data_IF_838219437208
#
_entry.id   IF_838219437208
#
_cell.length_a   1.000
_cell.length_b   1.000
_cell.length_c   1.000
_cell.angle_alpha   90.00
_cell.angle_beta   90.00
_cell.angle_gamma   90.00
#
_symmetry.space_group_name_H-M   'P 1'
#
loop_
_entity.id
_entity.type
_entity.pdbx_description
1 polymer ?
#
# COMPACT_ATOMS: atom_id res chain seq x y z
N UNK A 1 -4.86 30.02 -9.32
CA UNK A 1 -3.90 30.15 -7.93
C UNK A 1 -3.42 28.53 -7.84
N UNK A 2 -2.07 28.92 -8.56
CA UNK A 2 -1.08 27.54 -8.08
C UNK A 2 -0.53 27.71 -6.71
N UNK A 3 -0.44 26.83 -5.69
CA UNK A 3 0.72 26.75 -4.55
C UNK A 3 1.60 26.45 -4.95
N UNK A 4 2.65 26.89 -4.39
CA UNK A 4 4.22 26.57 -4.43
C UNK A 4 4.42 25.50 -3.51
N UNK A 5 4.51 24.28 -3.15
CA UNK A 5 5.78 23.52 -2.48
C UNK A 5 6.70 24.00 -1.82
N UNK A 6 6.83 23.96 -0.45
CA UNK A 6 8.54 24.81 0.07
C UNK A 6 9.16 23.12 0.53
N UNK A 7 10.86 23.22 0.62
CA UNK A 7 10.84 22.04 0.35
C UNK A 7 11.00 21.39 2.00
N UNK A 8 10.32 20.31 1.86
CA UNK A 8 9.96 19.54 3.26
C UNK A 8 10.93 18.50 3.44
N UNK A 9 10.79 18.36 4.68
CA UNK A 9 11.90 17.44 5.11
C UNK A 9 11.15 15.72 4.95
N UNK A 10 12.06 14.61 4.48
CA UNK A 10 11.74 13.55 4.41
C UNK A 10 11.25 12.85 6.01
N UNK A 11 9.76 12.38 6.38
CA UNK A 11 9.58 12.15 7.50
C UNK A 11 9.53 10.35 8.15
N UNK A 12 10.09 9.64 7.11
CA UNK A 12 10.68 8.33 7.40
C UNK A 12 11.06 7.93 5.34
N UNK A 13 12.76 7.23 5.67
CA UNK A 13 13.10 6.88 4.37
C UNK A 13 12.94 5.11 4.33
N UNK A 14 12.50 4.32 3.58
CA UNK A 14 12.35 3.09 3.16
C UNK A 14 13.53 2.25 2.76
N UNK A 15 13.53 0.97 3.77
CA UNK A 15 15.02 0.18 3.77
C UNK A 15 14.17 -0.96 2.29
N UNK A 16 13.19 -0.87 1.54
CA UNK A 16 13.04 -1.32 0.69
C UNK A 16 13.37 0.03 -1.18
N UNK A 17 14.04 0.67 -0.49
CA UNK A 17 14.39 1.58 -1.68
C UNK A 17 13.48 2.64 -2.02
N UNK A 18 12.55 2.21 -2.64
CA UNK A 18 11.07 3.20 -3.31
C UNK A 18 10.30 3.60 -1.77
N UNK A 19 9.60 4.42 -1.61
CA UNK A 19 8.48 4.63 -1.07
C UNK A 19 7.32 5.81 -1.34
N UNK A 20 6.78 5.52 -1.78
CA UNK A 20 6.17 6.02 -2.42
C UNK A 20 3.97 6.42 -2.43
N UNK A 21 3.10 6.81 -2.46
CA UNK A 21 1.69 7.02 -2.49
C UNK A 21 1.34 7.32 -0.71
N UNK A 22 2.61 8.02 -0.01
CA UNK A 22 2.13 8.03 1.11
C UNK A 22 0.84 8.79 1.21
N UNK A 23 -0.23 8.43 2.17
CA UNK A 23 -1.07 8.99 2.88
C UNK A 23 -1.22 8.88 3.95
N UNK A 24 -1.61 10.35 4.72
CA UNK A 24 -1.51 10.33 6.01
C UNK A 24 -3.21 11.11 6.79
N UNK A 25 -3.61 10.53 7.77
CA UNK A 25 -4.91 10.41 8.31
C UNK A 25 -4.54 10.47 9.88
N UNK A 26 -5.57 10.67 10.69
CA UNK A 26 -5.94 10.89 12.10
C UNK A 26 -7.08 9.91 12.32
N UNK A 27 -6.80 9.12 13.38
CA UNK A 27 -7.83 8.86 14.25
C UNK A 27 -7.49 7.68 15.31
N UNK A 28 -8.44 8.64 16.35
CA UNK A 28 -8.34 8.74 17.72
C UNK A 28 -7.29 9.79 18.18
N UNK A 29 -6.07 8.69 18.55
CA UNK A 29 -4.70 9.66 19.24
C UNK A 29 -3.80 9.59 17.96
N UNK A 30 -4.24 8.20 17.43
CA UNK A 30 -2.76 8.00 16.31
C UNK A 30 -3.02 8.76 14.84
N UNK A 31 -1.77 9.45 14.58
CA UNK A 31 -1.56 9.91 13.39
C UNK A 31 -1.37 8.13 12.68
N UNK A 32 -1.88 8.25 11.49
CA UNK A 32 -1.72 6.62 10.64
C UNK A 32 -1.25 7.39 8.70
N UNK A 33 0.01 6.55 8.77
CA UNK A 33 1.01 7.00 7.63
C UNK A 33 0.68 5.48 6.96
N UNK A 34 -0.04 5.36 5.93
CA UNK A 34 0.23 4.39 5.02
C UNK A 34 1.04 5.04 3.40
N UNK A 35 1.79 3.23 3.25
CA UNK A 35 2.60 4.12 2.37
C UNK A 35 2.98 2.90 1.46
N UNK A 36 3.33 2.91 0.17
CA UNK A 36 4.19 1.81 -0.74
C UNK A 36 5.33 1.85 -0.41
N UNK A 37 5.68 0.62 -0.44
CA UNK A 37 7.30 0.32 -0.37
C UNK A 37 7.73 -0.83 -1.81
N UNK A 38 8.91 -0.67 -2.30
CA UNK A 38 9.23 -1.71 -3.13
C UNK A 38 9.32 -1.21 -4.54
N UNK A 39 8.20 -0.31 -4.88
CA UNK A 39 7.75 0.02 -6.31
C UNK A 39 6.94 -0.95 -6.41
N UNK A 40 6.35 -0.63 -7.61
CA UNK A 40 4.81 -1.18 -7.93
C UNK A 40 5.14 -2.27 -8.90
N UNK A 41 6.55 -3.13 -8.71
CA UNK A 41 6.42 -4.56 -9.34
C UNK A 41 6.67 -6.11 -8.42
N UNK A 42 7.45 -6.95 -8.85
CA UNK A 42 7.03 -8.09 -7.63
C UNK A 42 7.64 -7.95 -6.27
N UNK A 43 8.35 -6.91 -6.14
CA UNK A 43 8.77 -6.24 -4.76
C UNK A 43 7.46 -5.37 -3.66
N UNK A 44 6.97 -5.06 -4.09
CA UNK A 44 5.35 -3.94 -3.99
C UNK A 44 4.66 -4.63 -2.53
N UNK A 45 4.77 -3.59 -1.79
CA UNK A 45 4.51 -3.85 -0.64
C UNK A 45 3.69 -3.03 0.09
N UNK A 46 2.29 -2.95 0.66
CA UNK A 46 1.67 -1.68 1.43
C UNK A 46 2.08 -1.86 2.94
N UNK A 47 2.70 -0.78 3.58
CA UNK A 47 3.18 -0.55 4.69
C UNK A 47 2.15 0.43 5.61
N UNK A 48 1.61 0.27 6.87
CA UNK A 48 1.21 1.05 7.91
C UNK A 48 2.33 1.31 8.98
N UNK A 49 2.31 2.76 9.32
CA UNK A 49 3.43 3.43 10.60
C UNK A 49 2.13 4.28 11.39
N UNK A 50 2.28 4.34 12.27
CA UNK A 50 1.40 4.90 13.91
C UNK A 50 2.22 6.17 14.59
N UNK A 51 1.54 6.79 14.67
CA UNK A 51 2.47 7.94 15.81
C UNK A 51 0.86 8.59 16.54
N UNK A 52 1.56 8.39 17.91
CA UNK A 52 0.83 9.37 19.16
C UNK A 52 1.50 11.14 18.99
N UNK A 53 2.88 10.86 18.70
CA UNK A 53 3.62 12.31 18.98
C UNK A 53 2.73 13.47 17.21
N UNK A 54 2.62 12.99 16.52
CA UNK A 54 2.29 13.94 15.68
C UNK A 54 2.78 13.27 14.18
N UNK A 55 2.54 13.94 13.31
CA UNK A 55 2.21 13.68 11.83
C UNK A 55 4.33 13.52 11.19
N UNK A 56 5.32 13.93 12.12
CA UNK A 56 6.34 13.79 11.61
C UNK A 56 7.06 12.56 12.56
N UNK A 57 6.45 12.07 13.04
CA UNK A 57 6.69 10.50 14.12
C UNK A 57 7.02 11.06 15.16
N UNK A 58 7.50 9.94 15.89
CA UNK A 58 8.57 8.69 15.75
C UNK A 58 6.96 7.96 15.38
N UNK A 59 7.56 7.04 14.31
CA UNK A 59 6.46 5.89 13.44
C UNK A 59 6.86 5.04 14.05
N UNK A 60 6.14 4.07 14.81
CA UNK A 60 5.71 2.64 15.29
C UNK A 60 4.91 1.91 14.18
N UNK A 61 5.56 0.67 13.45
CA UNK A 61 4.98 -0.48 12.42
C UNK A 61 4.98 -2.07 12.91
N UNK A 62 3.96 -2.60 12.89
CA UNK A 62 4.77 -3.85 12.79
C UNK A 62 5.83 -4.64 12.13
N UNK A 63 5.95 -5.52 12.12
CA UNK A 63 7.09 -6.13 11.72
C UNK A 63 7.17 -6.50 10.35
N UNK A 64 6.24 -6.56 9.31
CA UNK A 64 5.52 -6.95 8.60
C UNK A 64 4.59 -6.26 7.65
N UNK A 65 4.95 -6.65 6.42
CA UNK A 65 3.83 -5.10 5.41
C UNK A 65 2.59 -5.56 6.23
N UNK A 66 1.70 -4.91 6.05
CA UNK A 66 0.17 -4.81 5.83
C UNK A 66 -0.74 -5.78 4.81
N UNK A 67 0.33 -5.22 3.42
CA UNK A 67 -0.09 -6.07 2.20
C UNK A 67 1.68 -6.46 1.49
N UNK A 68 1.86 -7.50 1.07
CA UNK A 68 2.78 -8.15 0.16
C UNK A 68 1.32 -9.57 -0.55
N UNK A 69 1.97 -9.78 -2.01
CA UNK A 69 1.23 -11.22 -2.65
C UNK A 69 2.91 -12.03 -3.06
N UNK A 70 2.47 -12.94 -2.88
CA UNK A 70 3.70 -14.13 -3.20
C UNK A 70 3.41 -13.62 -4.96
N UNK A 71 4.24 -13.91 -5.89
CA UNK A 71 4.28 -14.45 -6.98
C UNK A 71 3.55 -15.80 -7.54
N UNK A 72 3.05 -16.69 -6.26
CA UNK A 72 1.93 -17.72 -6.91
C UNK A 72 0.98 -17.45 -6.13
N UNK A 73 0.04 -16.26 -5.72
CA UNK A 73 -0.79 -16.00 -5.71
C UNK A 73 -1.35 -15.23 -7.05
N UNK A 74 -3.21 -15.52 -7.11
CA UNK A 74 -3.86 -15.34 -8.11
C UNK A 74 -4.25 -13.37 -8.15
N UNK A 75 -4.28 -12.80 -7.60
CA UNK A 75 -4.07 -11.04 -7.34
C UNK A 75 -2.48 -10.67 -6.72
N UNK A 76 -1.70 -10.39 -7.80
CA UNK A 76 -0.14 -9.80 -7.46
C UNK A 76 0.01 -8.49 -7.08
N UNK A 77 1.03 -7.61 -6.52
CA UNK A 77 1.57 -6.72 -6.69
C UNK A 77 0.58 -5.35 -6.10
N UNK A 78 -0.07 -6.02 -5.21
CA UNK A 78 -1.22 -5.14 -4.23
C UNK A 78 -0.43 -4.13 -3.42
N UNK A 79 -1.05 -2.87 -3.42
CA UNK A 79 -0.20 -1.83 -2.64
C UNK A 79 -1.15 -0.60 -3.40
N UNK A 80 -0.57 0.75 -3.21
CA UNK A 80 -0.99 1.62 -3.78
C UNK A 80 -2.02 2.20 -2.94
N UNK A 81 -2.32 1.41 -1.40
CA UNK A 81 -3.51 1.42 -0.90
C UNK A 81 -3.90 2.50 -0.05
N UNK A 82 -5.42 3.34 -0.73
CA UNK A 82 -6.39 4.28 -0.08
C UNK A 82 -7.34 3.18 0.92
N UNK A 83 -7.10 3.71 2.49
CA UNK A 83 -8.29 3.41 3.68
C UNK A 83 -9.00 4.55 3.74
N UNK A 84 -10.29 3.50 3.73
CA UNK A 84 -11.52 4.09 4.33
C UNK A 84 -12.12 3.46 5.23
N UNK A 85 -13.12 3.86 6.39
CA UNK A 85 -14.42 3.29 7.27
C UNK A 85 -15.78 3.84 6.30
N UNK A 86 -16.65 2.54 5.93
CA UNK A 86 -18.33 2.53 5.64
C UNK A 86 -19.00 3.45 6.74
N UNK A 87 -20.47 3.49 6.38
CA UNK A 87 -21.35 3.91 7.43
C UNK A 87 -21.52 2.73 8.45
N UNK A 88 -21.14 1.65 8.40
CA UNK A 88 -21.79 1.01 9.44
C UNK A 88 -19.82 0.59 10.24
N UNK A 89 -18.89 1.17 9.91
CA UNK A 89 -17.84 1.39 10.95
C UNK A 89 -16.55 0.13 10.11
N UNK A 90 -16.69 -0.55 9.16
CA UNK A 90 -15.94 -1.60 8.68
C UNK A 90 -15.00 -1.04 7.61
N UNK A 91 -14.23 -1.54 7.93
CA UNK A 91 -12.30 -1.05 7.09
C UNK A 91 -12.73 -1.68 5.57
N UNK A 92 -12.24 -0.50 4.80
CA UNK A 92 -12.09 -1.53 3.39
C UNK A 92 -10.30 -0.20 3.02
N UNK A 93 -9.97 -1.22 1.96
CA UNK A 93 -8.83 -0.37 1.27
C UNK A 93 -9.11 -0.56 -0.10
N UNK A 94 -9.01 0.52 -0.69
CA UNK A 94 -8.82 0.48 -2.34
C UNK A 94 -7.46 0.16 -2.50
N UNK A 95 -6.84 -0.65 -3.88
CA UNK A 95 -5.19 -0.97 -4.02
C UNK A 95 -5.22 -1.07 -5.60
N UNK A 96 -4.46 -1.45 -6.03
CA UNK A 96 -4.25 -1.91 -6.83
C UNK A 96 -3.83 -2.97 -7.26
N UNK A 97 -3.75 -3.85 -8.50
CA UNK A 97 -3.55 -5.05 -8.36
C UNK A 97 -3.36 -5.81 -9.64
N UNK A 98 -2.55 -6.58 -9.72
CA UNK A 98 -2.63 -7.58 -11.30
C UNK A 98 -3.17 -8.80 -10.89
N UNK A 99 -3.45 -9.37 -12.06
CA UNK A 99 -4.22 -10.22 -12.48
C UNK A 99 -3.34 -11.07 -13.20
N UNK A 100 -2.83 -11.82 -13.17
CA UNK A 100 -1.66 -12.48 -14.10
C UNK A 100 -2.05 -13.64 -14.62
N UNK A 101 -1.90 -14.17 -15.85
CA UNK A 101 -2.14 -15.36 -16.85
C UNK A 101 -1.28 -16.49 -16.47
N UNK A 102 -2.39 -17.49 -16.35
CA UNK A 102 -1.51 -18.59 -16.13
C UNK A 102 -1.45 -19.25 -17.53
N UNK A 103 -0.45 -19.95 -18.39
CA UNK A 103 -0.01 -20.82 -18.86
C UNK A 103 -0.86 -22.23 -19.17
N UNK A 104 -0.90 -23.00 -20.32
CA UNK A 104 -1.10 -24.45 -19.84
C UNK A 104 -1.10 -25.25 -18.87
N UNK A 105 0.33 -25.11 -18.02
CA UNK A 105 0.95 -26.08 -17.41
C UNK A 105 0.47 -25.22 -15.83
N UNK A 106 -0.06 -23.84 -15.79
CA UNK A 106 -0.76 -23.17 -14.61
C UNK A 106 0.30 -22.79 -14.05
N UNK A 107 0.93 -21.96 -14.91
CA UNK A 107 2.19 -21.43 -14.44
C UNK A 107 1.94 -20.14 -14.64
N UNK A 108 1.93 -18.59 -14.01
CA UNK A 108 2.03 -17.55 -14.25
C UNK A 108 3.49 -17.11 -15.19
N UNK A 109 2.54 -16.46 -16.79
CA UNK A 109 3.37 -15.64 -17.53
C UNK A 109 3.99 -14.60 -16.79
N UNK A 110 5.13 -13.65 -17.20
CA UNK A 110 5.46 -13.03 -16.82
C UNK A 110 4.68 -12.00 -16.29
N UNK A 111 4.37 -11.42 -14.59
CA UNK A 111 3.66 -10.73 -14.09
C UNK A 111 3.20 -9.56 -14.40
N UNK A 112 3.99 -9.41 -15.56
CA UNK A 112 3.93 -8.06 -15.91
C UNK A 112 2.69 -7.60 -17.05
N UNK A 113 2.43 -8.74 -17.85
CA UNK A 113 1.16 -9.22 -19.01
C UNK A 113 0.04 -9.33 -17.86
N UNK A 114 -0.41 -8.86 -16.76
CA UNK A 114 -1.82 -9.37 -16.41
C UNK A 114 -2.53 -8.85 -17.84
N UNK A 115 -3.97 -9.13 -17.44
CA UNK A 115 -4.65 -9.03 -19.17
C UNK A 115 -4.91 -7.47 -19.36
N UNK A 116 -5.49 -7.22 -17.97
CA UNK A 116 -5.41 -5.46 -18.20
C UNK A 116 -4.53 -4.46 -17.92
N UNK A 117 -3.00 -5.25 -17.57
CA UNK A 117 -2.09 -4.35 -16.69
C UNK A 117 -2.71 -4.45 -15.35
N UNK A 118 -2.35 -3.22 -14.42
CA UNK A 118 -2.65 -3.10 -13.37
C UNK A 118 -4.58 -2.19 -12.85
N UNK A 119 -4.62 -2.52 -12.15
CA UNK A 119 -6.25 -2.32 -12.05
C UNK A 119 -6.95 -2.26 -10.96
N UNK A 120 -7.18 -1.55 -9.98
CA UNK A 120 -8.23 -1.32 -9.15
C UNK A 120 -8.64 -2.35 -8.34
N UNK A 121 -8.99 -2.67 -6.79
CA UNK A 121 -10.00 -3.41 -6.30
C UNK A 121 -9.89 -2.63 -4.99
N UNK A 122 -10.80 -3.25 -4.15
CA UNK A 122 -11.43 -3.18 -3.21
C UNK A 122 -11.57 -4.38 -1.96
N UNK A 123 -10.70 -4.69 -1.07
CA UNK A 123 -10.63 -5.59 -0.11
C UNK A 123 -11.18 -4.72 1.42
N UNK A 124 -11.81 -5.39 1.90
CA UNK A 124 -12.32 -5.45 3.37
C UNK A 124 -10.59 -5.50 4.32
N UNK A 125 -10.43 -4.68 4.98
CA UNK A 125 -9.10 -4.64 6.20
C UNK A 125 -9.53 -5.45 7.70
N UNK A 126 -8.90 -6.23 8.60
CA UNK A 126 -9.51 -6.58 9.14
C UNK A 126 -8.26 -6.56 10.32
N UNK A 127 -7.27 -6.05 10.09
CA UNK A 127 -6.39 -5.82 11.16
C UNK A 127 -5.66 -4.71 11.89
N UNK A 128 -6.21 -3.20 12.32
CA UNK A 128 -5.67 -2.59 13.05
C UNK A 128 -6.82 -2.24 13.97
#
# INVERSE_FOLDING_TARGET
MFTRMTSGTPIRESPHGIAERSHLFKRGAYYYLITAEGGTEAGHQEWVFRSIKGPYGPWESQDKPMWYNEPIEDVQRTGHADIFEDGEGNWWAVLLGVWPIKDETGRFLEPQLGRIGRSSTIAPTYHY
#
